data_IF_528428436912
#
_entry.id   IF_528428436912
#
_cell.length_a   1.000
_cell.length_b   1.000
_cell.length_c   1.000
_cell.angle_alpha   90.00
_cell.angle_beta   90.00
_cell.angle_gamma   90.00
#
_symmetry.space_group_name_H-M   'P 1'
#
loop_
_entity.id
_entity.type
_entity.pdbx_description
1 polymer ?
#
# COMPACT_ATOMS: atom_id res chain seq x y z
N UNK A 1 14.33 18.81 -5.75
CA UNK A 1 14.30 18.72 -4.16
C UNK A 1 15.85 18.68 -3.34
N UNK A 2 16.10 19.50 -3.17
CA UNK A 2 17.50 18.96 -2.48
C UNK A 2 17.38 18.08 -1.42
N UNK A 3 18.46 16.76 -1.52
CA UNK A 3 18.33 16.04 -0.27
C UNK A 3 19.19 16.94 0.81
N UNK A 4 18.08 17.19 1.91
CA UNK A 4 18.30 17.81 2.73
C UNK A 4 19.56 16.65 3.66
N UNK A 5 20.85 16.57 3.54
CA UNK A 5 21.72 16.34 4.60
C UNK A 5 21.50 16.01 6.17
N UNK A 6 20.74 15.31 6.45
CA UNK A 6 20.38 15.25 8.19
C UNK A 6 21.51 14.21 8.52
N UNK A 7 21.97 15.13 9.73
CA UNK A 7 23.42 14.68 10.27
C UNK A 7 22.80 12.92 11.29
N UNK A 8 23.73 12.24 10.89
CA UNK A 8 23.55 10.54 11.49
C UNK A 8 23.02 10.40 12.99
N UNK A 9 23.14 11.63 13.91
CA UNK A 9 23.21 11.30 15.43
C UNK A 9 21.26 12.08 15.13
N UNK A 10 20.88 12.90 14.39
CA UNK A 10 19.30 12.93 14.40
C UNK A 10 18.68 11.75 13.80
N UNK A 11 19.34 10.54 12.34
CA UNK A 11 18.57 9.84 12.03
C UNK A 11 18.54 8.85 13.23
N UNK A 12 20.02 8.96 13.86
CA UNK A 12 19.46 8.06 15.33
C UNK A 12 18.72 7.66 16.01
N UNK A 13 18.75 9.07 16.14
CA UNK A 13 17.65 9.42 17.63
C UNK A 13 16.31 9.09 17.00
N UNK A 14 15.70 9.62 15.92
CA UNK A 14 14.60 9.59 15.10
C UNK A 14 14.31 7.73 14.80
N UNK A 15 15.12 7.52 14.53
CA UNK A 15 15.31 5.24 14.77
C UNK A 15 15.05 5.04 15.66
N UNK A 16 15.53 5.26 16.76
CA UNK A 16 15.07 4.77 18.08
C UNK A 16 13.85 5.22 18.35
N UNK A 17 13.29 6.81 18.57
CA UNK A 17 11.79 6.95 18.59
C UNK A 17 10.68 6.59 18.06
N UNK A 18 11.17 5.58 16.51
CA UNK A 18 10.75 4.90 15.92
C UNK A 18 10.52 3.52 16.48
N UNK A 19 11.98 2.69 16.85
CA UNK A 19 11.53 1.47 17.70
C UNK A 19 10.79 1.34 18.49
N UNK A 20 10.78 2.16 19.33
CA UNK A 20 9.60 2.68 20.31
C UNK A 20 8.29 2.75 20.31
N UNK A 21 7.58 2.60 18.66
CA UNK A 21 6.33 2.32 18.13
C UNK A 21 5.77 1.37 18.56
N UNK A 22 6.64 0.21 18.25
CA UNK A 22 6.27 -1.38 18.36
C UNK A 22 5.36 -1.05 19.91
N UNK A 23 4.10 -1.70 19.95
CA UNK A 23 3.41 -2.10 21.32
C UNK A 23 4.70 -2.95 22.23
N UNK A 24 4.62 -2.61 23.78
CA UNK A 24 5.69 -2.99 24.15
C UNK A 24 5.42 -3.97 24.97
N UNK A 25 4.06 -4.35 24.89
CA UNK A 25 3.16 -5.39 25.41
C UNK A 25 3.75 -6.98 24.34
N UNK A 26 3.90 -6.40 23.03
CA UNK A 26 3.80 -7.46 21.77
C UNK A 26 4.34 -7.36 21.09
N UNK A 27 5.87 -6.84 21.21
CA UNK A 27 7.08 -6.70 20.59
C UNK A 27 7.68 -7.72 20.22
N UNK A 28 7.91 -8.81 21.32
CA UNK A 28 8.54 -9.75 21.21
C UNK A 28 7.83 -10.73 19.92
N UNK A 29 6.64 -10.82 19.99
CA UNK A 29 5.86 -11.01 18.60
C UNK A 29 6.00 -10.28 17.13
N UNK A 30 6.23 -9.24 17.40
CA UNK A 30 6.44 -8.14 16.08
C UNK A 30 8.57 -8.64 15.43
N UNK A 31 9.04 -9.17 16.58
CA UNK A 31 10.55 -9.64 16.35
C UNK A 31 10.55 -11.09 15.83
N UNK A 32 9.71 -11.65 16.49
CA UNK A 32 9.33 -13.45 15.97
C UNK A 32 9.19 -13.42 14.64
N UNK A 33 8.14 -12.45 14.48
CA UNK A 33 7.56 -12.83 12.83
C UNK A 33 8.63 -12.29 11.90
N UNK A 34 9.41 -11.11 12.36
CA UNK A 34 10.48 -10.42 11.31
C UNK A 34 11.59 -11.70 11.18
N UNK A 35 12.02 -12.50 12.23
CA UNK A 35 12.91 -13.16 12.25
C UNK A 35 12.96 -14.78 11.13
N UNK A 36 11.48 -14.88 11.62
CA UNK A 36 11.10 -16.26 10.45
C UNK A 36 11.19 -15.71 9.10
N UNK A 37 10.42 -14.15 8.81
CA UNK A 37 11.07 -13.89 7.44
C UNK A 37 12.42 -13.74 6.83
N UNK A 38 13.18 -13.25 7.63
CA UNK A 38 14.99 -13.38 8.14
C UNK A 38 15.42 -14.73 7.86
N UNK A 39 15.12 -15.34 8.22
CA UNK A 39 15.04 -17.10 8.21
C UNK A 39 14.73 -18.13 6.69
N UNK A 40 13.53 -17.29 6.78
CA UNK A 40 12.92 -17.51 5.43
C UNK A 40 14.11 -17.17 4.37
N UNK A 41 13.91 -16.00 3.90
CA UNK A 41 15.01 -15.42 2.79
C UNK A 41 16.33 -16.10 2.89
N UNK A 42 17.25 -16.32 4.13
CA UNK A 42 18.31 -16.91 4.33
C UNK A 42 18.23 -18.05 3.57
N UNK A 43 17.12 -18.79 3.89
CA UNK A 43 16.55 -20.40 3.18
C UNK A 43 16.61 -20.16 1.33
N UNK A 44 16.12 -19.45 0.85
CA UNK A 44 15.47 -19.26 -0.58
C UNK A 44 17.00 -18.33 -0.90
N UNK A 45 17.48 -18.12 -0.16
CA UNK A 45 19.14 -17.11 -0.89
C UNK A 45 18.48 -15.75 -1.58
N UNK A 46 17.51 -14.91 -0.98
CA UNK A 46 16.62 -13.96 -1.46
C UNK A 46 17.45 -12.92 -0.75
N UNK A 47 18.05 -11.73 -1.10
CA UNK A 47 17.75 -10.27 -0.76
C UNK A 47 16.74 -9.72 -0.46
N UNK A 48 17.17 -8.75 0.75
CA UNK A 48 15.51 -8.10 0.60
C UNK A 48 14.00 -8.13 0.95
N UNK A 49 13.72 -7.08 0.61
CA UNK A 49 11.83 -7.60 0.97
C UNK A 49 11.38 -6.57 -0.12
N UNK A 50 11.26 -6.48 -1.37
CA UNK A 50 10.31 -6.24 -2.42
C UNK A 50 9.45 -6.83 -2.67
N UNK A 51 8.30 -6.33 -3.21
CA UNK A 51 7.55 -6.97 -3.63
C UNK A 51 6.84 -8.41 -4.11
N UNK A 52 7.75 -8.93 -4.67
CA UNK A 52 8.07 -10.05 -5.59
C UNK A 52 8.32 -11.16 -4.48
N UNK A 53 9.70 -10.81 -3.31
CA UNK A 53 9.74 -11.39 -2.28
C UNK A 53 8.70 -11.51 -1.16
N UNK A 54 8.04 -10.33 -1.32
CA UNK A 54 7.26 -10.65 0.21
C UNK A 54 5.69 -11.13 -0.54
N UNK A 55 5.50 -10.85 -1.96
CA UNK A 55 4.24 -12.03 -2.57
C UNK A 55 4.65 -13.39 -2.53
N UNK A 56 6.15 -13.76 -2.71
CA UNK A 56 6.14 -15.30 -2.23
C UNK A 56 6.51 -15.37 -1.00
N UNK A 57 6.48 -15.01 -0.10
CA UNK A 57 6.24 -15.30 1.54
C UNK A 57 4.82 -15.13 1.88
N UNK A 58 3.95 -13.60 1.51
CA UNK A 58 2.71 -14.40 1.53
C UNK A 58 1.82 -15.33 1.12
N UNK A 59 2.05 -16.00 -0.15
CA UNK A 59 1.57 -17.21 -0.41
C UNK A 59 2.11 -18.31 0.24
N UNK A 60 3.54 -18.10 0.32
CA UNK A 60 3.74 -19.25 1.50
C UNK A 60 2.53 -19.54 2.80
N UNK A 61 2.75 -18.75 3.40
CA UNK A 61 1.62 -18.17 5.07
C UNK A 61 0.30 -18.50 4.46
N UNK A 62 -0.21 -18.21 3.16
CA UNK A 62 -1.66 -18.53 3.06
C UNK A 62 -1.96 -19.87 2.92
N UNK A 63 -1.35 -20.54 2.24
CA UNK A 63 -1.06 -22.10 2.27
C UNK A 63 -0.97 -22.63 3.54
N UNK A 64 -0.47 -22.00 4.84
CA UNK A 64 -0.10 -22.69 6.16
C UNK A 64 -1.23 -22.07 7.29
N UNK A 65 -1.75 -21.16 7.05
CA UNK A 65 -2.82 -20.37 7.93
C UNK A 65 -4.13 -19.74 7.39
N UNK A 66 -4.68 -19.34 8.30
CA UNK A 66 -6.47 -19.02 7.68
C UNK A 66 -5.93 -17.30 7.60
N UNK A 67 -6.81 -16.84 6.81
CA UNK A 67 -7.01 -15.04 6.54
C UNK A 67 -6.81 -14.36 7.43
N UNK A 68 -7.71 -14.37 8.73
CA UNK A 68 -7.92 -14.02 10.12
C UNK A 68 -6.32 -14.60 11.08
N UNK A 69 -5.91 -15.59 10.88
CA UNK A 69 -4.20 -16.08 11.05
C UNK A 69 -3.37 -15.32 10.39
N UNK A 70 -3.46 -15.17 9.30
CA UNK A 70 -2.40 -14.60 8.31
C UNK A 70 -2.20 -13.12 8.82
N UNK A 71 -4.17 -12.27 8.74
CA UNK A 71 -3.49 -10.91 8.99
C UNK A 71 -2.30 -10.55 10.27
N UNK A 72 -2.50 -10.88 11.47
CA UNK A 72 -1.80 -10.57 12.77
C UNK A 72 -0.04 -10.25 12.17
N UNK A 73 0.25 -11.39 11.10
CA UNK A 73 1.44 -12.23 10.81
C UNK A 73 1.89 -10.84 10.02
N UNK A 74 1.22 -10.48 8.88
CA UNK A 74 0.92 -9.67 8.31
C UNK A 74 1.45 -8.06 8.59
N UNK A 75 0.72 -7.84 9.41
CA UNK A 75 0.73 -6.50 10.42
C UNK A 75 1.97 -6.36 10.94
N UNK A 76 1.99 -7.22 11.66
CA UNK A 76 3.59 -7.35 12.69
C UNK A 76 4.64 -7.34 11.43
N UNK A 77 4.46 -8.26 10.45
CA UNK A 77 6.33 -8.39 9.97
C UNK A 77 6.07 -6.89 8.84
N UNK A 78 4.73 -6.04 8.63
CA UNK A 78 4.85 -4.65 7.80
C UNK A 78 5.36 -3.96 8.89
N UNK A 79 4.98 -3.92 9.95
CA UNK A 79 5.53 -3.14 11.02
C UNK A 79 7.05 -3.26 11.02
N UNK A 80 7.74 -4.23 11.21
CA UNK A 80 9.34 -4.55 11.13
C UNK A 80 9.85 -3.98 10.17
N UNK A 81 9.00 -4.22 8.99
CA UNK A 81 9.70 -4.03 7.45
C UNK A 81 10.07 -2.17 7.73
N UNK A 82 9.03 -1.49 7.97
CA UNK A 82 8.87 0.02 7.91
C UNK A 82 9.63 0.19 8.78
N UNK A 83 10.12 -0.14 10.07
CA UNK A 83 10.80 0.48 11.01
C UNK A 83 12.70 -0.18 10.73
N UNK A 84 12.84 -1.35 10.51
CA UNK A 84 13.56 -2.07 10.18
C UNK A 84 14.27 -1.50 9.10
N UNK A 85 13.96 -1.79 7.36
CA UNK A 85 14.52 -2.12 6.42
C UNK A 85 13.81 -0.58 5.98
N UNK A 86 13.23 0.62 6.49
CA UNK A 86 12.42 1.52 5.60
C UNK A 86 11.77 0.77 4.44
N UNK A 87 11.00 -0.28 4.40
CA UNK A 87 10.12 -0.75 3.33
C UNK A 87 8.83 -0.65 3.64
N UNK A 88 8.37 0.14 3.23
CA UNK A 88 7.11 0.56 3.16
C UNK A 88 5.54 -0.40 2.23
N UNK A 89 5.25 -1.56 2.72
CA UNK A 89 4.70 -2.49 2.00
C UNK A 89 3.29 -1.89 1.13
N UNK A 90 3.03 -0.60 1.49
CA UNK A 90 1.72 -0.21 1.00
C UNK A 90 2.06 0.28 -0.10
N UNK A 91 3.23 0.93 -0.54
CA UNK A 91 3.80 1.32 -1.65
C UNK A 91 3.60 0.01 -2.95
N UNK A 92 3.70 -1.16 -3.07
CA UNK A 92 3.16 -2.17 -3.65
C UNK A 92 1.94 -2.55 -3.57
N UNK A 93 1.18 -2.34 -5.12
CA UNK A 93 -0.22 -2.92 -4.94
C UNK A 93 -1.29 -2.08 -5.62
N UNK A 94 -2.41 -2.01 -6.21
CA UNK A 94 -3.28 -1.46 -6.83
C UNK A 94 -3.90 -0.73 -5.69
N UNK A 95 -3.80 -0.67 -4.55
CA UNK A 95 -4.32 0.44 -3.20
C UNK A 95 -3.32 1.44 -3.63
N UNK A 96 -2.29 1.38 -3.63
CA UNK A 96 -1.75 2.70 -3.59
C UNK A 96 -1.79 3.50 -5.48
N UNK A 97 -2.15 2.54 -6.23
CA UNK A 97 -2.66 3.32 -7.21
C UNK A 97 -4.21 3.92 -6.94
N UNK A 98 -5.02 3.28 -6.17
CA UNK A 98 -6.17 3.82 -5.93
C UNK A 98 -6.41 5.16 -4.98
N UNK A 99 -5.23 5.18 -4.41
CA UNK A 99 -4.77 6.44 -3.18
C UNK A 99 -4.29 7.88 -4.13
N UNK A 100 -3.36 7.41 -5.35
CA UNK A 100 -2.97 8.10 -6.07
C UNK A 100 -3.97 8.65 -7.13
N UNK A 101 -4.75 8.17 -7.29
CA UNK A 101 -5.79 8.16 -8.41
C UNK A 101 -6.79 9.96 -8.20
N UNK A 102 -6.71 10.75 -9.05
CA UNK A 102 -7.48 12.27 -9.31
C UNK A 102 -8.45 12.00 -9.69
N UNK A 103 -9.51 13.38 -9.46
CA UNK A 103 -10.73 13.56 -9.79
C UNK A 103 -10.46 13.58 -11.70
N UNK A 104 -9.39 14.53 -12.03
CA UNK A 104 -8.68 14.60 -13.58
C UNK A 104 -8.03 13.16 -14.05
N UNK A 105 -8.23 12.35 -13.15
CA UNK A 105 -7.48 10.72 -14.22
C UNK A 105 -9.20 9.89 -14.51
N UNK A 106 -10.31 10.91 -14.90
CA UNK A 106 -11.87 10.00 -14.70
C UNK A 106 -12.46 11.07 -16.23
N UNK A 107 -12.21 9.87 -17.21
CA UNK A 107 -13.04 10.42 -18.26
C UNK A 107 -14.55 9.71 -18.50
N UNK A 108 -15.52 10.69 -18.76
CA UNK A 108 -16.90 10.26 -19.19
C UNK A 108 -17.23 10.20 -20.89
N UNK A 109 -16.80 8.33 -21.35
CA UNK A 109 -17.37 8.73 -22.39
C UNK A 109 -18.97 8.10 -22.15
N UNK A 110 -19.97 8.01 -23.33
CA UNK A 110 -21.15 7.39 -23.75
C UNK A 110 -21.59 6.58 -22.80
N UNK A 111 -20.70 5.46 -23.06
CA UNK A 111 -20.96 3.95 -22.14
C UNK A 111 -20.16 3.55 -21.39
N UNK A 112 -19.42 4.36 -21.44
CA UNK A 112 -18.11 3.78 -19.97
C UNK A 112 -17.32 4.72 -19.53
N UNK A 113 -16.35 4.65 -18.69
CA UNK A 113 -15.98 5.14 -17.73
C UNK A 113 -14.38 5.31 -18.02
N UNK A 114 -13.92 5.69 -18.57
CA UNK A 114 -12.12 5.52 -18.49
C UNK A 114 -11.48 6.17 -17.69
N UNK A 115 -10.88 5.57 -17.03
CA UNK A 115 -9.39 5.68 -15.72
C UNK A 115 -8.48 5.55 -15.94
N UNK A 116 -7.50 6.61 -15.67
CA UNK A 116 -6.03 6.67 -16.47
C UNK A 116 -5.45 6.45 -14.90
N UNK A 117 -4.70 5.79 -14.89
CA UNK A 117 -3.56 5.28 -13.64
C UNK A 117 -2.22 6.19 -13.79
N UNK A 118 -2.32 7.18 -12.86
CA UNK A 118 -1.08 7.96 -13.04
C UNK A 118 -0.05 7.37 -12.61
N UNK A 119 1.10 7.89 -13.13
CA UNK A 119 2.81 6.71 -13.03
C UNK A 119 2.46 5.66 -11.91
N UNK A 120 2.83 4.23 -12.30
CA UNK A 120 3.12 3.47 -11.93
C UNK A 120 4.84 3.29 -11.87
N UNK A 121 5.48 2.86 -10.78
CA UNK A 121 6.81 3.03 -11.04
C UNK A 121 7.88 2.43 -12.47
N UNK A 122 7.11 1.94 -12.83
CA UNK A 122 7.03 1.39 -14.75
C UNK A 122 7.32 2.43 -15.86
N UNK A 123 6.53 3.76 -15.43
CA UNK A 123 6.76 4.54 -16.41
C UNK A 123 6.29 4.20 -17.61
N UNK A 124 5.31 3.40 -17.54
CA UNK A 124 4.02 2.64 -18.26
C UNK A 124 2.51 3.65 -17.66
N UNK A 125 2.13 4.94 -18.44
CA UNK A 125 0.62 5.10 -17.91
C UNK A 125 -0.07 3.66 -18.45
N UNK A 126 -1.31 3.87 -17.77
CA UNK A 126 -2.44 2.45 -17.99
C UNK A 126 -3.42 3.09 -17.94
N UNK A 127 -4.36 3.01 -18.24
CA UNK A 127 -5.80 2.86 -18.25
C UNK A 127 -6.95 2.06 -18.33
N UNK A 128 -7.97 2.05 -17.93
CA UNK A 128 -8.81 0.48 -17.83
C UNK A 128 -10.61 1.17 -18.16
N UNK A 129 -10.99 0.54 -18.93
CA UNK A 129 -12.62 1.38 -18.97
C UNK A 129 -13.66 0.19 -17.89
N UNK A 130 -14.72 1.02 -16.92
CA UNK A 130 -15.64 0.55 -16.73
C UNK A 130 -16.96 0.76 -17.19
N UNK A 131 -17.20 -0.27 -18.04
CA UNK A 131 -18.30 -0.27 -18.35
C UNK A 131 -19.59 -1.02 -17.91
N UNK A 132 -21.02 -0.34 -18.07
CA UNK A 132 -22.23 -0.90 -17.12
C UNK A 132 -22.33 -2.60 -17.58
N UNK A 133 -22.51 -2.90 -16.46
CA UNK A 133 -23.14 -4.50 -16.41
C UNK A 133 -24.61 -4.58 -16.38
N UNK A 134 -25.30 -5.64 -16.07
CA UNK A 134 -26.99 -5.70 -15.76
C UNK A 134 -27.11 -5.04 -14.65
N UNK A 135 -26.05 -4.86 -13.29
CA UNK A 135 -26.82 -4.90 -12.24
C UNK A 135 -26.45 -3.41 -11.75
N UNK A 136 -24.85 -2.75 -12.17
CA UNK A 136 -24.04 -1.42 -11.79
C UNK A 136 -24.42 -0.67 -12.91
N UNK A 137 -24.57 0.73 -12.93
CA UNK A 137 -24.14 1.77 -14.04
C UNK A 137 -23.24 3.00 -13.48
N UNK A 138 -22.02 2.33 -13.43
CA UNK A 138 -21.01 3.28 -12.84
C UNK A 138 -20.69 4.82 -12.95
N UNK A 139 -21.59 5.48 -14.37
CA UNK A 139 -21.70 6.19 -14.48
C UNK A 139 -22.56 7.45 -13.53
N UNK A 140 -24.04 6.53 -13.43
CA UNK A 140 -24.94 7.40 -12.45
C UNK A 140 -23.89 7.26 -11.21
N UNK A 141 -23.58 6.31 -11.07
CA UNK A 141 -22.83 6.31 -9.56
C UNK A 141 -21.51 6.96 -9.35
N UNK A 142 -21.12 7.46 -10.82
CA UNK A 142 -19.56 8.46 -10.50
C UNK A 142 -20.53 9.93 -10.60
N UNK A 143 -21.30 9.94 -11.28
CA UNK A 143 -22.05 11.43 -11.20
C UNK A 143 -22.37 11.51 -9.91
N UNK A 144 -23.40 10.84 -9.45
CA UNK A 144 -24.07 10.75 -7.82
C UNK A 144 -22.53 10.58 -6.97
N UNK A 145 -21.90 10.14 -6.79
CA UNK A 145 -20.40 10.32 -5.90
C UNK A 145 -19.70 11.88 -6.09
N UNK A 146 -19.69 12.42 -7.10
CA UNK A 146 -18.91 14.28 -7.68
C UNK A 146 -20.08 14.83 -7.12
N UNK A 147 -21.80 14.83 -7.12
CA UNK A 147 -22.59 15.60 -6.60
C UNK A 147 -22.92 15.36 -4.99
N UNK A 148 -22.08 14.32 -3.90
CA UNK A 148 -22.54 14.07 -2.92
C UNK A 148 -20.88 14.60 -2.30
N UNK A 149 -20.23 14.90 -2.52
CA UNK A 149 -18.54 15.13 -2.84
C UNK A 149 -18.58 17.10 -1.64
N UNK A 150 -18.23 16.90 -0.67
CA UNK A 150 -18.08 17.97 0.07
C UNK A 150 -17.43 19.20 -0.90
N UNK A 151 -17.76 20.60 -0.71
CA UNK A 151 -16.99 21.59 -1.74
C UNK A 151 -16.04 21.85 -0.92
N UNK A 152 -15.67 21.86 0.58
CA UNK A 152 -14.61 21.86 0.96
C UNK A 152 -13.12 20.90 0.97
N UNK A 153 -13.39 20.08 -0.07
CA UNK A 153 -12.39 18.59 0.42
C UNK A 153 -10.99 19.10 0.14
N UNK A 154 -9.79 19.31 0.77
CA UNK A 154 -8.61 19.55 0.11
C UNK A 154 -7.58 19.28 -1.02
N UNK A 155 -8.03 18.32 -1.00
CA UNK A 155 -7.38 17.61 -2.44
C UNK A 155 -8.78 16.95 -3.68
N UNK A 156 -7.77 16.84 -4.68
CA UNK A 156 -8.49 16.78 -6.04
C UNK A 156 -8.70 14.85 -6.27
N UNK A 157 -7.89 13.97 -5.10
CA UNK A 157 -8.08 12.71 -4.78
C UNK A 157 -9.47 11.81 -5.85
N UNK A 158 -9.85 10.87 -6.15
CA UNK A 158 -10.88 10.46 -6.85
C UNK A 158 -11.43 9.76 -5.71
N UNK A 159 -10.63 9.27 -4.54
CA UNK A 159 -11.25 8.48 -3.39
C UNK A 159 -10.85 9.86 -2.01
N UNK A 160 -11.85 9.83 -1.29
CA UNK A 160 -11.71 10.67 -0.40
C UNK A 160 -10.88 10.27 0.36
N UNK A 161 -11.70 8.84 1.24
CA UNK A 161 -11.41 8.13 2.37
C UNK A 161 -10.73 6.60 2.24
N UNK A 162 -10.08 6.95 1.22
CA UNK A 162 -9.77 5.39 0.83
C UNK A 162 -8.24 5.35 1.20
N UNK A 163 -7.64 4.54 2.35
CA UNK A 163 -7.00 4.12 3.05
C UNK A 163 -5.74 3.46 2.31
#
# INVERSE_FOLDING_TARGET
>A
MEDIDIPENILAAANIAKLDLLPDKSKIHYEKEYLQFCEWRNTEQVHGAGEAVLLAYFVKLSNEFSPSSLWPKYSMLRACLELKERVEINKYGRTNELTKMLMDNVEILESKLVITIPDSKTHKERFFAVISDRDVNPMALFKKYIALRPAHTPHRRLFLSYI
#
